data_IF_995520504639
#
_entry.id   IF_995520504639
#
_cell.length_a   1.000
_cell.length_b   1.000
_cell.length_c   1.000
_cell.angle_alpha   90.00
_cell.angle_beta   90.00
_cell.angle_gamma   90.00
#
_symmetry.space_group_name_H-M   'P 1'
#
loop_
_entity.id
_entity.type
_entity.pdbx_description
1 polymer ?
#
# COMPACT_ATOMS: atom_id res chain seq x y z
N UNK A 1 4.46 6.34 5.41
CA UNK A 1 4.18 7.14 4.66
C UNK A 1 5.34 7.93 3.84
N UNK A 2 4.65 8.52 2.57
CA UNK A 2 5.43 8.88 1.65
C UNK A 2 5.20 10.56 2.08
N UNK A 3 6.19 11.45 3.09
CA UNK A 3 6.51 12.56 3.99
C UNK A 3 6.09 13.78 3.16
N UNK A 4 5.91 13.75 1.90
CA UNK A 4 5.61 15.15 0.80
C UNK A 4 4.11 14.56 0.67
N UNK A 5 3.21 14.14 1.06
CA UNK A 5 2.23 14.13 0.83
C UNK A 5 1.17 13.36 -0.77
N UNK A 6 2.29 13.11 -1.65
CA UNK A 6 2.16 13.04 -2.80
C UNK A 6 0.69 12.16 -3.06
N UNK A 7 0.66 10.89 -2.24
CA UNK A 7 -0.11 9.91 -2.19
C UNK A 7 -1.70 10.12 -2.22
N UNK A 8 -2.39 10.01 -2.66
CA UNK A 8 -3.97 10.46 -2.57
C UNK A 8 -4.81 9.26 -2.12
N UNK A 9 -3.85 7.61 -1.65
CA UNK A 9 -4.88 6.71 -1.31
C UNK A 9 -3.57 6.11 -0.29
N UNK A 10 -4.00 4.98 0.60
CA UNK A 10 -2.94 4.45 1.05
C UNK A 10 -2.49 3.14 0.35
N UNK A 11 -3.32 2.78 -0.35
CA UNK A 11 -2.48 1.73 -1.38
C UNK A 11 -1.54 2.37 -2.63
N UNK A 12 -1.83 3.64 -2.83
CA UNK A 12 -0.83 4.26 -3.55
C UNK A 12 0.72 4.66 -2.81
N UNK A 13 0.33 4.99 -1.48
CA UNK A 13 1.58 4.91 -0.65
C UNK A 13 2.23 3.63 -0.80
N UNK A 14 1.93 2.87 -0.50
CA UNK A 14 2.25 1.44 -1.04
C UNK A 14 2.72 1.32 -2.32
N UNK A 15 2.58 1.60 -3.10
CA UNK A 15 2.82 1.15 -4.41
C UNK A 15 4.07 2.58 -5.22
N UNK A 16 4.27 3.13 -3.70
CA UNK A 16 6.20 4.15 -3.98
C UNK A 16 6.77 3.76 -3.28
N UNK A 17 6.58 2.53 -2.54
CA UNK A 17 7.74 2.39 -2.03
C UNK A 17 8.76 1.39 -1.89
N UNK A 18 9.87 1.83 -2.24
CA UNK A 18 11.27 0.62 -2.32
C UNK A 18 12.40 0.82 -1.42
N UNK A 19 13.33 0.28 -2.14
CA UNK A 19 14.23 -0.28 -1.02
C UNK A 19 14.12 -1.12 -0.10
N UNK A 20 13.96 -1.39 0.82
CA UNK A 20 13.79 -2.16 2.30
C UNK A 20 12.36 -2.61 2.18
N UNK A 21 11.25 -1.85 1.60
CA UNK A 21 10.26 -1.92 1.66
C UNK A 21 9.44 -2.74 0.12
N UNK A 22 9.94 -2.97 -1.00
CA UNK A 22 10.35 -3.07 -1.77
C UNK A 22 9.59 -4.87 -2.17
N UNK A 23 9.88 -5.09 -1.45
CA UNK A 23 9.50 -7.41 -1.51
C UNK A 23 7.49 -6.87 -0.85
N UNK A 24 7.34 -5.81 0.18
CA UNK A 24 6.35 -6.18 0.76
C UNK A 24 5.52 -4.99 -0.37
N UNK A 25 5.96 -4.14 -1.87
CA UNK A 25 5.42 -3.20 -2.45
C UNK A 25 4.93 -4.33 -3.57
N UNK A 26 6.09 -5.44 -3.90
CA UNK A 26 5.14 -6.30 -4.87
C UNK A 26 4.25 -7.07 -4.77
N UNK A 27 4.30 -8.06 -3.36
CA UNK A 27 3.22 -9.03 -2.30
C UNK A 27 1.75 -8.10 -2.75
N UNK A 28 1.84 -6.65 -2.25
CA UNK A 28 0.49 -5.61 -2.40
C UNK A 28 0.54 -5.76 -4.08
N UNK A 29 1.30 -5.37 -4.68
CA UNK A 29 1.07 -5.71 -6.78
C UNK A 29 0.40 -6.56 -6.85
N UNK A 30 0.57 -8.01 -6.50
CA UNK A 30 0.46 -9.48 -6.22
C UNK A 30 -1.00 -9.93 -6.07
N UNK A 31 -1.65 -8.77 -5.37
CA UNK A 31 -2.71 -9.26 -4.38
C UNK A 31 -3.93 -8.90 -5.66
N UNK A 32 -5.33 -9.70 -5.38
CA UNK A 32 -6.48 -9.42 -6.15
C UNK A 32 -7.11 -8.18 -5.38
N UNK A 33 -8.01 -7.70 -6.04
CA UNK A 33 -8.67 -6.50 -5.58
C UNK A 33 -9.58 -6.28 -4.16
N UNK A 34 -10.00 -7.64 -4.28
CA UNK A 34 -10.77 -8.06 -3.26
C UNK A 34 -9.85 -8.01 -1.34
N UNK A 35 -8.41 -8.58 -1.64
CA UNK A 35 -7.31 -8.95 -1.05
C UNK A 35 -6.82 -7.27 -0.42
N UNK A 36 -6.50 -6.35 -1.36
CA UNK A 36 -6.49 -4.80 -1.49
C UNK A 36 -7.18 -4.85 -0.69
N UNK A 37 -8.86 -4.38 -1.05
CA UNK A 37 -10.12 -4.06 0.01
C UNK A 37 -9.50 -4.32 1.15
N UNK A 38 -9.63 -5.56 1.42
CA UNK A 38 -9.37 -5.91 2.77
C UNK A 38 -8.28 -5.32 3.82
N UNK A 39 -6.99 -5.18 2.99
CA UNK A 39 -5.70 -4.57 3.48
C UNK A 39 -5.89 -3.22 3.98
N UNK A 40 -6.87 -2.38 2.73
CA UNK A 40 -6.99 -0.68 3.41
C UNK A 40 -7.99 -1.04 4.39
N UNK A 41 -9.45 -1.61 4.17
CA UNK A 41 -10.17 -1.89 5.56
C UNK A 41 -9.38 -2.60 6.74
N UNK A 42 -8.54 -3.21 7.10
CA UNK A 42 -7.62 -3.27 7.88
C UNK A 42 -7.15 -1.84 8.54
N UNK A 43 -5.78 -1.25 7.44
CA UNK A 43 -5.68 -0.28 7.54
C UNK A 43 -5.81 1.33 8.13
N UNK A 44 -7.55 1.18 7.90
CA UNK A 44 -8.13 2.16 8.10
C UNK A 44 -8.75 1.94 9.97
N UNK A 45 -8.63 0.75 10.40
CA UNK A 45 -9.22 0.48 11.69
C UNK A 45 -8.24 1.07 12.76
N UNK A 46 -7.01 0.87 12.51
CA UNK A 46 -6.12 1.12 13.09
C UNK A 46 -5.92 2.72 13.76
#
# INVERSE_FOLDING_TARGET
LLHDGRAKSILEAVMWHGGEAEGSREVVRGMTREERAALVAFLESL
#
